data_IF_719768385437
#
_entry.id   IF_719768385437
#
_cell.length_a   1.000
_cell.length_b   1.000
_cell.length_c   1.000
_cell.angle_alpha   90.00
_cell.angle_beta   90.00
_cell.angle_gamma   90.00
#
_symmetry.space_group_name_H-M   'P 1'
#
loop_
_entity.id
_entity.type
_entity.pdbx_description
1 polymer ?
#
# COMPACT_ATOMS: atom_id res chain seq x y z
N UNK A 1 -37.75 -66.35 -20.78
CA UNK A 1 -36.59 -67.08 -20.20
C UNK A 1 -35.09 -66.26 -20.37
N UNK A 2 -34.79 -65.04 -19.13
CA UNK A 2 -34.09 -64.58 -18.89
C UNK A 2 -34.25 -63.11 -20.58
N UNK A 3 -34.02 -61.57 -19.82
CA UNK A 3 -33.28 -61.25 -18.08
C UNK A 3 -33.56 -59.88 -18.76
N UNK A 4 -33.89 -58.92 -17.28
CA UNK A 4 -34.51 -57.99 -17.16
C UNK A 4 -33.18 -56.67 -17.39
N UNK A 5 -32.81 -55.71 -17.58
CA UNK A 5 -33.06 -54.10 -17.10
C UNK A 5 -33.59 -53.21 -17.40
N UNK A 6 -34.36 -52.72 -16.42
CA UNK A 6 -34.93 -51.61 -16.65
C UNK A 6 -34.34 -50.11 -16.26
N UNK A 7 -33.74 -49.07 -17.23
CA UNK A 7 -32.77 -47.76 -16.94
C UNK A 7 -34.09 -46.91 -17.32
N UNK A 8 -34.65 -46.46 -15.49
CA UNK A 8 -35.13 -44.87 -16.03
C UNK A 8 -34.17 -44.08 -16.03
N UNK A 9 -33.93 -43.41 -16.99
CA UNK A 9 -33.14 -42.46 -17.14
C UNK A 9 -33.34 -41.52 -16.40
N UNK A 10 -32.78 -40.98 -15.10
CA UNK A 10 -33.10 -39.90 -14.40
C UNK A 10 -33.20 -38.51 -15.34
N UNK A 11 -33.82 -37.97 -15.50
CA UNK A 11 -33.75 -36.53 -16.05
C UNK A 11 -34.15 -35.87 -14.63
N UNK A 12 -33.22 -35.18 -14.08
CA UNK A 12 -33.30 -34.38 -13.19
C UNK A 12 -31.90 -33.45 -13.46
N UNK A 13 -32.00 -32.23 -14.11
CA UNK A 13 -31.23 -31.69 -14.17
C UNK A 13 -30.51 -30.97 -13.06
N UNK A 14 -29.17 -31.44 -12.62
CA UNK A 14 -28.37 -31.05 -11.57
C UNK A 14 -27.58 -29.64 -12.35
N UNK A 15 -28.63 -28.72 -12.64
CA UNK A 15 -27.98 -27.21 -13.35
C UNK A 15 -27.28 -26.56 -12.17
N UNK A 16 -25.87 -27.01 -11.46
CA UNK A 16 -25.06 -26.27 -10.70
C UNK A 16 -25.50 -24.58 -10.86
N UNK A 17 -26.18 -23.94 -10.30
CA UNK A 17 -26.65 -22.48 -10.11
C UNK A 17 -24.87 -22.09 -10.10
N UNK A 18 -24.39 -21.19 -11.24
CA UNK A 18 -23.35 -20.29 -10.68
C UNK A 18 -23.23 -19.19 -9.93
N UNK A 19 -24.21 -19.48 -8.48
CA UNK A 19 -24.18 -18.34 -7.84
C UNK A 19 -22.87 -19.03 -6.55
N UNK A 20 -22.32 -19.72 -6.31
CA UNK A 20 -21.37 -20.50 -5.16
C UNK A 20 -20.15 -19.66 -5.48
N UNK A 21 -19.12 -19.27 -6.37
CA UNK A 21 -18.00 -18.50 -6.67
C UNK A 21 -18.68 -16.79 -6.34
N UNK A 22 -19.50 -16.63 -6.64
CA UNK A 22 -19.85 -15.16 -6.85
C UNK A 22 -20.19 -14.98 -5.11
N UNK A 23 -21.21 -15.81 -4.24
CA UNK A 23 -21.31 -15.93 -2.98
C UNK A 23 -20.13 -15.81 -2.09
N UNK A 24 -19.09 -16.68 -2.45
CA UNK A 24 -18.27 -17.01 -1.68
C UNK A 24 -17.29 -15.88 -2.01
N UNK A 25 -17.30 -14.83 -2.93
CA UNK A 25 -16.10 -13.82 -3.02
C UNK A 25 -16.78 -12.77 -2.27
N UNK A 26 -18.48 -12.54 -2.07
CA UNK A 26 -19.06 -11.57 -1.48
C UNK A 26 -19.00 -11.99 0.06
N UNK A 27 -18.91 -13.55 1.09
CA UNK A 27 -18.72 -14.04 1.94
C UNK A 27 -17.23 -13.14 2.80
N UNK A 28 -15.93 -13.53 1.61
CA UNK A 28 -14.83 -12.64 1.91
C UNK A 28 -15.16 -11.14 2.22
N UNK A 29 -15.69 -10.64 1.56
CA UNK A 29 -15.86 -9.01 1.57
C UNK A 29 -16.03 -8.57 2.38
N UNK A 30 -17.10 -9.43 3.25
CA UNK A 30 -17.49 -8.67 4.33
C UNK A 30 -17.15 -8.46 6.10
N UNK A 31 -15.69 -8.21 6.03
CA UNK A 31 -15.26 -7.74 7.44
C UNK A 31 -14.59 -6.55 6.94
N UNK A 32 -14.79 -5.89 6.38
CA UNK A 32 -14.38 -4.54 5.79
C UNK A 32 -15.09 -3.49 6.52
N UNK A 33 -15.81 -3.55 7.40
CA UNK A 33 -16.56 -2.06 8.37
C UNK A 33 -15.05 -1.75 9.10
N UNK A 34 -14.44 -1.06 8.06
CA UNK A 34 -13.61 0.33 8.20
C UNK A 34 -14.38 1.56 8.33
N UNK A 35 -14.11 1.62 10.03
CA UNK A 35 -14.86 3.32 10.42
C UNK A 35 -13.33 4.20 9.67
N UNK A 36 -14.26 4.89 8.35
CA UNK A 36 -13.49 5.81 7.19
C UNK A 36 -12.68 6.44 7.99
N UNK A 37 -13.28 7.49 9.30
CA UNK A 37 -12.78 8.53 9.69
C UNK A 37 -11.77 7.90 10.66
N UNK A 38 -11.61 6.37 11.58
CA UNK A 38 -10.58 6.29 12.03
C UNK A 38 -9.69 5.43 10.67
N UNK A 39 -10.11 5.33 9.83
CA UNK A 39 -8.63 5.20 8.65
C UNK A 39 -7.95 6.20 8.13
N UNK A 40 -8.69 7.27 8.05
CA UNK A 40 -8.16 8.96 8.09
C UNK A 40 -7.23 9.61 8.97
N UNK A 41 -7.99 8.91 10.60
CA UNK A 41 -7.36 9.45 11.36
C UNK A 41 -5.68 8.93 11.99
N UNK A 42 -5.18 7.81 10.99
CA UNK A 42 -3.64 7.30 11.22
C UNK A 42 -3.01 7.64 10.60
N UNK A 43 -3.51 8.48 9.41
CA UNK A 43 -2.30 9.60 8.52
C UNK A 43 -1.96 10.72 9.39
N UNK A 44 -0.97 10.40 10.05
CA UNK A 44 -0.45 11.83 11.24
C UNK A 44 0.65 12.43 10.56
N UNK A 45 -0.04 13.87 10.07
CA UNK A 45 0.83 14.30 9.40
C UNK A 45 2.11 15.10 9.70
N UNK A 46 2.13 15.41 11.18
CA UNK A 46 2.99 16.32 11.98
C UNK A 46 4.56 16.46 11.59
N UNK A 47 5.06 15.86 10.68
CA UNK A 47 6.68 15.45 9.79
C UNK A 47 6.40 15.81 9.00
N UNK A 48 5.03 16.86 7.87
CA UNK A 48 5.59 17.31 7.18
C UNK A 48 6.54 17.91 6.97
N UNK A 49 6.13 19.24 7.50
CA UNK A 49 6.54 20.32 7.30
C UNK A 49 8.79 19.93 7.55
N UNK A 50 8.51 18.98 8.74
CA UNK A 50 10.22 18.79 9.10
C UNK A 50 10.86 18.12 7.45
N UNK A 51 9.61 17.27 7.27
CA UNK A 51 10.50 16.77 6.26
C UNK A 51 10.56 17.53 4.91
N UNK A 52 9.96 18.64 4.69
CA UNK A 52 9.81 19.69 3.58
C UNK A 52 11.02 20.62 3.85
N UNK A 53 11.59 21.09 5.03
CA UNK A 53 12.63 21.82 5.29
C UNK A 53 14.12 20.62 5.02
N UNK A 54 13.87 19.52 5.57
CA UNK A 54 14.88 18.50 5.32
C UNK A 54 15.45 18.58 3.93
N UNK A 55 14.46 18.46 2.60
CA UNK A 55 14.32 18.43 1.38
C UNK A 55 14.39 19.78 1.34
N UNK A 56 14.90 20.98 1.86
CA UNK A 56 15.39 22.04 1.18
C UNK A 56 16.63 22.20 1.66
N UNK A 57 17.33 21.23 2.40
CA UNK A 57 18.59 21.28 3.11
C UNK A 57 18.94 22.00 4.20
N UNK A 58 17.96 22.48 4.86
CA UNK A 58 18.04 22.66 6.17
C UNK A 58 18.83 21.97 7.05
N UNK A 59 19.84 22.46 8.20
CA UNK A 59 20.52 21.51 8.78
C UNK A 59 19.52 20.20 10.12
N UNK A 60 20.01 19.25 10.33
CA UNK A 60 19.61 18.18 11.39
C UNK A 60 19.33 19.04 12.20
N UNK A 61 20.04 19.81 12.90
CA UNK A 61 20.01 20.37 14.47
C UNK A 61 18.73 21.68 14.15
N UNK A 62 18.92 22.46 12.93
CA UNK A 62 17.62 23.27 12.85
C UNK A 62 16.13 22.47 12.60
N UNK A 63 16.26 21.46 12.30
CA UNK A 63 15.08 20.26 12.00
C UNK A 63 14.23 19.93 13.55
N UNK A 64 15.56 19.31 14.37
CA UNK A 64 14.57 19.21 15.74
C UNK A 64 14.12 20.57 16.20
N UNK A 65 14.77 21.68 16.26
CA UNK A 65 13.86 22.75 16.66
C UNK A 65 12.69 23.15 16.09
N UNK A 66 11.88 22.46 14.97
CA UNK A 66 11.09 22.63 14.65
C UNK A 66 10.24 21.62 14.74
N UNK A 67 10.58 20.96 15.39
CA UNK A 67 9.32 19.64 16.12
C UNK A 67 9.82 19.05 17.31
N UNK A 68 8.99 18.31 18.13
CA UNK A 68 8.96 18.40 19.49
C UNK A 68 9.14 16.51 19.59
N UNK A 69 9.11 15.85 18.50
CA UNK A 69 9.22 14.86 17.86
C UNK A 69 11.22 14.56 18.51
N UNK A 70 10.94 13.28 19.27
CA UNK A 70 12.32 12.29 19.39
C UNK A 70 13.38 12.82 18.23
N UNK A 71 14.23 12.44 18.23
CA UNK A 71 15.38 13.03 16.87
C UNK A 71 15.70 11.94 16.33
N UNK A 72 15.35 10.39 16.74
CA UNK A 72 15.37 8.88 16.38
C UNK A 72 14.34 8.80 15.94
N UNK A 73 13.21 9.53 16.12
CA UNK A 73 11.66 9.64 14.72
C UNK A 73 11.78 10.31 13.95
N UNK A 74 12.53 11.31 14.10
CA UNK A 74 12.69 12.11 12.92
C UNK A 74 13.94 11.34 11.77
N UNK A 75 14.76 10.88 12.32
CA UNK A 75 15.78 10.11 11.19
C UNK A 75 15.15 8.42 10.88
N UNK A 76 14.25 7.58 11.61
CA UNK A 76 13.55 7.05 11.47
C UNK A 76 12.44 7.31 10.39
N UNK A 77 11.84 8.16 10.30
CA UNK A 77 10.90 8.90 9.28
C UNK A 77 11.84 9.36 8.19
N UNK A 78 12.87 10.01 7.99
CA UNK A 78 13.33 10.09 6.93
C UNK A 78 13.75 8.97 5.92
N UNK A 79 14.30 7.82 6.96
CA UNK A 79 14.91 6.43 6.38
C UNK A 79 14.03 5.89 5.59
N UNK A 80 12.33 5.71 6.14
CA UNK A 80 11.78 5.09 5.92
C UNK A 80 11.41 5.44 4.58
N UNK A 81 11.08 6.84 4.46
CA UNK A 81 10.66 7.81 3.50
C UNK A 81 11.76 7.53 2.42
N UNK A 82 12.88 7.43 2.17
CA UNK A 82 13.58 6.86 1.01
C UNK A 82 13.34 5.50 0.74
N UNK A 83 13.07 4.49 1.35
CA UNK A 83 12.87 3.05 1.00
C UNK A 83 11.61 3.39 0.93
N UNK A 84 10.62 3.79 0.94
CA UNK A 84 9.14 4.18 0.25
C UNK A 84 9.08 4.54 -1.13
N UNK A 85 10.48 6.04 -1.52
CA UNK A 85 10.41 7.01 -3.06
C UNK A 85 11.28 5.66 -3.84
N UNK A 86 11.99 4.64 -3.14
CA UNK A 86 12.75 3.38 -3.86
C UNK A 86 11.70 2.67 -4.46
N UNK A 87 10.67 1.91 -3.74
CA UNK A 87 9.86 1.41 -4.06
C UNK A 87 8.59 2.12 -5.17
N UNK A 88 8.31 3.35 -4.57
CA UNK A 88 7.71 4.07 -6.00
C UNK A 88 8.74 4.33 -6.87
N UNK A 89 9.88 4.50 -7.36
CA UNK A 89 10.19 4.61 -8.39
C UNK A 89 10.29 2.80 -9.05
N UNK A 90 10.20 1.92 -8.45
CA UNK A 90 10.12 0.69 -9.06
C UNK A 90 8.54 0.15 -9.61
N UNK A 91 7.71 0.60 -8.68
CA UNK A 91 6.12 0.59 -9.32
C UNK A 91 6.16 1.72 -10.45
N UNK A 92 6.76 2.89 -10.41
CA UNK A 92 6.31 3.65 -12.11
C UNK A 92 7.17 3.16 -13.04
N UNK A 93 8.10 2.44 -12.71
CA UNK A 93 8.88 1.64 -13.85
C UNK A 93 7.90 0.83 -14.24
N UNK A 94 7.40 -0.24 -13.68
CA UNK A 94 6.44 -0.91 -14.04
C UNK A 94 5.27 -0.68 -14.65
N UNK A 95 4.97 0.42 -13.90
CA UNK A 95 3.53 0.87 -14.36
C UNK A 95 3.96 1.93 -16.28
N UNK A 96 5.02 1.78 -16.38
CA UNK A 96 5.47 2.10 -17.65
C UNK A 96 5.08 4.22 -17.70
N UNK A 97 5.24 4.79 -16.18
CA UNK A 97 5.46 6.18 -16.23
C UNK A 97 6.54 6.62 -16.18
N UNK A 98 7.25 6.95 -16.62
CA UNK A 98 8.43 7.88 -16.85
C UNK A 98 8.74 9.10 -16.13
N UNK A 99 7.23 9.68 -15.88
CA UNK A 99 7.45 11.24 -15.33
C UNK A 99 7.64 10.65 -13.99
N UNK A 100 6.78 10.12 -13.51
CA UNK A 100 6.79 9.73 -11.60
C UNK A 100 7.80 9.16 -11.75
N UNK A 101 8.81 8.19 -12.35
CA UNK A 101 10.09 7.09 -11.98
C UNK A 101 10.75 8.58 -11.85
N UNK A 102 11.10 9.57 -13.28
CA UNK A 102 11.98 10.44 -12.58
C UNK A 102 11.74 11.48 -11.40
N UNK A 103 11.02 11.37 -10.88
CA UNK A 103 10.32 12.31 -9.89
C UNK A 103 10.78 12.00 -8.54
N UNK A 104 10.58 10.41 -8.39
CA UNK A 104 10.99 9.59 -6.94
C UNK A 104 12.06 10.09 -6.94
N UNK A 105 12.84 9.30 -8.27
CA UNK A 105 14.23 8.84 -8.37
C UNK A 105 15.16 10.30 -7.71
N UNK A 106 14.75 11.89 -8.01
CA UNK A 106 14.78 13.01 -7.74
C UNK A 106 14.86 12.95 -6.21
N UNK A 107 13.67 12.58 -5.76
CA UNK A 107 13.64 12.88 -4.26
C UNK A 107 14.34 11.79 -3.52
N UNK A 108 14.68 10.74 -4.09
CA UNK A 108 15.76 9.68 -3.39
C UNK A 108 17.02 10.30 -3.73
N UNK A 109 17.44 11.12 -4.33
CA UNK A 109 18.95 11.91 -4.59
C UNK A 109 18.98 12.77 -3.65
N UNK A 110 17.93 13.90 -2.99
CA UNK A 110 18.20 14.90 -2.30
C UNK A 110 19.00 14.31 -0.87
N UNK A 111 18.74 13.53 -0.18
CA UNK A 111 18.87 13.37 1.09
C UNK A 111 20.60 12.78 0.97
N UNK A 112 21.39 13.01 0.03
CA UNK A 112 22.59 12.43 0.23
C UNK A 112 23.81 13.20 1.27
N UNK A 113 23.28 13.84 2.01
CA UNK A 113 23.77 14.45 3.03
C UNK A 113 23.39 13.61 4.01
N UNK A 114 23.15 12.50 4.14
CA UNK A 114 22.68 11.66 5.54
C UNK A 114 24.10 10.81 6.05
N UNK A 115 24.81 10.40 4.55
CA UNK A 115 26.05 10.30 5.39
C UNK A 115 26.97 10.92 6.19
N UNK A 116 26.87 12.41 6.18
CA UNK A 116 27.57 13.09 7.26
C UNK A 116 27.15 13.68 8.39
N UNK A 117 25.55 13.12 8.97
CA UNK A 117 25.63 13.47 10.55
C UNK A 117 26.12 12.58 11.01
#
# INVERSE_FOLDING_TARGET
MSAECNINTDHSNNEKQPTTLVENLRNNTNNLSDDEQAYVNRFVGDLMDVVCAWAEGVSFSRLCELTSAFEGSVIRCIRRLEELLCQMHNAAKVAGNSELENKFLEGMFFPSFVMHV
#
